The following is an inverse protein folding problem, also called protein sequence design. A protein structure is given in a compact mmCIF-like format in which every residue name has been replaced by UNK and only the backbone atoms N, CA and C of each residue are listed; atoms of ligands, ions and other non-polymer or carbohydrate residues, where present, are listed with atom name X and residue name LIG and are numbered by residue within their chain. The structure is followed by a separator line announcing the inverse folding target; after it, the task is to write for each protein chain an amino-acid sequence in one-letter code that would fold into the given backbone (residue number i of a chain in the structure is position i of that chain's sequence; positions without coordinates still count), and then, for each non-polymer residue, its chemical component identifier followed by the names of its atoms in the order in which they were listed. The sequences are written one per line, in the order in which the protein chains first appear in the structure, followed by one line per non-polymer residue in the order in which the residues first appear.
data_IF_874826151250
#
_entry.id   IF_874826151250
#
_cell.length_a   1.000
_cell.length_b   1.000
_cell.length_c   1.000
_cell.angle_alpha   90.00
_cell.angle_beta   90.00
_cell.angle_gamma   90.00
#
_symmetry.space_group_name_H-M   'P 1'
#
loop_
_entity.id
_entity.type
_entity.pdbx_description
1 polymer ?
#
# COMPACT_ATOMS: atom_id res chain seq x y z
N UNK A 1 -10.68 -6.08 9.86
CA UNK A 1 -10.97 -5.83 8.22
C UNK A 1 -9.76 -4.49 7.73
N UNK A 2 -9.05 -4.82 6.82
CA UNK A 2 -8.05 -4.47 6.42
C UNK A 2 -8.26 -2.38 6.41
N UNK A 3 -9.23 -2.23 5.76
CA UNK A 3 -9.38 -0.25 6.24
C UNK A 3 -9.80 0.30 7.50
N UNK A 4 -10.14 -0.41 8.25
CA UNK A 4 -10.55 -0.38 9.63
C UNK A 4 -9.60 -0.36 10.77
N UNK A 5 -8.64 -1.04 10.39
CA UNK A 5 -7.30 -1.04 11.33
C UNK A 5 -6.15 -0.51 11.26
N UNK A 6 -6.07 0.73 12.53
CA UNK A 6 -5.08 1.54 12.22
C UNK A 6 -3.89 1.45 11.93
N UNK A 7 -3.25 0.28 11.78
CA UNK A 7 -1.74 0.13 11.14
C UNK A 7 -1.91 -0.32 9.83
N UNK A 8 -3.10 -0.50 9.43
CA UNK A 8 -3.19 -0.42 8.01
C UNK A 8 -3.27 1.03 7.19
N UNK A 9 -3.75 1.23 7.95
CA UNK A 9 -4.10 2.80 7.79
C UNK A 9 -3.22 4.27 7.61
N UNK A 10 -2.23 3.66 8.72
CA UNK A 10 -1.16 4.14 8.75
C UNK A 10 0.27 3.90 7.68
N UNK A 11 0.47 2.81 7.29
CA UNK A 11 1.01 2.34 6.43
C UNK A 11 0.11 2.55 5.04
N UNK A 12 -0.69 2.67 5.14
CA UNK A 12 -1.63 3.36 3.62
C UNK A 12 -1.09 4.66 3.31
N UNK A 13 -1.46 5.64 4.37
CA UNK A 13 -1.00 6.87 4.26
C UNK A 13 0.33 7.52 3.99
N UNK A 14 1.16 6.34 4.74
CA UNK A 14 2.57 6.84 4.30
C UNK A 14 2.81 6.11 3.14
N UNK A 15 2.75 5.36 2.61
CA UNK A 15 2.46 4.79 0.74
C UNK A 15 1.88 5.72 0.10
N UNK A 16 0.89 6.74 0.09
CA UNK A 16 0.21 7.45 -0.59
C UNK A 16 0.71 9.00 -0.74
N UNK A 17 1.25 9.19 1.26
CA UNK A 17 2.08 10.65 0.64
C UNK A 17 3.47 10.45 0.16
N UNK A 18 4.16 9.16 -0.12
CA UNK A 18 5.20 8.49 -1.00
C UNK A 18 4.96 8.81 -2.43
N UNK A 19 4.02 8.34 -2.87
CA UNK A 19 3.89 8.75 -4.29
C UNK A 19 2.62 9.81 -4.58
N UNK A 20 2.97 10.97 -3.24
CA UNK A 20 1.87 12.42 -3.82
C UNK A 20 0.65 12.05 -4.07
N UNK A 21 -0.11 10.95 -3.38
CA UNK A 21 -1.53 11.13 -3.95
C UNK A 21 -2.50 11.38 -2.83
N UNK A 22 -2.97 12.14 -3.53
CA UNK A 22 -4.59 12.80 -2.19
C UNK A 22 -4.44 11.78 -1.16
N UNK A 23 -4.22 12.08 0.09
CA UNK A 23 -4.69 11.48 1.16
C UNK A 23 -5.94 10.99 0.92
N UNK A 24 -6.63 9.84 0.81
CA UNK A 24 -7.94 9.26 0.71
C UNK A 24 -8.08 8.23 2.09
N UNK A 25 -9.00 8.60 3.11
CA UNK A 25 -9.41 7.75 3.71
C UNK A 25 -10.44 7.77 3.88
N UNK A 26 -11.20 6.64 4.01
CA UNK A 26 -12.55 5.99 4.73
C UNK A 26 -13.37 5.02 5.66
N UNK A 27 -13.93 5.20 6.39
CA UNK A 27 -13.97 4.82 7.60
C UNK A 27 -14.37 3.27 7.34
N UNK A 28 -15.23 3.63 5.97
CA UNK A 28 -16.37 2.28 5.59
C UNK A 28 -15.94 1.32 4.42
N UNK A 29 -15.69 0.34 4.85
CA UNK A 29 -15.49 -1.00 3.94
C UNK A 29 -16.32 -1.08 2.61
N UNK A 30 -17.27 -0.52 2.37
CA UNK A 30 -18.69 -0.58 0.93
C UNK A 30 -17.58 0.99 0.55
N UNK A 31 -17.75 1.74 0.44
CA UNK A 31 -16.60 2.76 0.10
C UNK A 31 -15.34 3.04 -0.47
N UNK A 32 -15.06 2.61 0.42
CA UNK A 32 -13.13 1.95 0.49
C UNK A 32 -13.53 0.89 -0.81
N UNK A 33 -14.20 -0.27 -0.87
CA UNK A 33 -14.14 -0.73 -1.91
C UNK A 33 -14.51 0.00 -3.22
N UNK A 34 -16.02 0.42 -3.41
CA UNK A 34 -15.78 0.97 -4.60
C UNK A 34 -14.76 2.14 -4.96
N UNK A 35 -14.39 2.86 -4.14
CA UNK A 35 -12.84 3.66 -4.33
C UNK A 35 -11.53 3.08 -4.86
N UNK A 36 -11.40 1.93 -4.68
CA UNK A 36 -10.38 1.23 -4.89
C UNK A 36 -10.87 0.54 -6.74
N UNK A 37 -12.23 -0.04 -6.74
CA UNK A 37 -12.42 0.41 -8.00
C UNK A 37 -12.47 0.93 -8.96
N UNK A 38 -12.35 1.89 -8.71
CA UNK A 38 -12.36 3.59 -9.29
C UNK A 38 -10.65 3.55 -9.75
N UNK A 39 -10.12 3.45 -8.95
CA UNK A 39 -8.56 4.00 -9.00
C UNK A 39 -7.75 2.97 -10.01
N UNK A 40 -7.94 1.53 -9.37
CA UNK A 40 -7.72 0.35 -10.39
C UNK A 40 -7.93 0.20 -11.64
N UNK A 41 -9.78 0.96 -12.33
CA UNK A 41 -9.89 1.03 -13.59
C UNK A 41 -8.89 0.99 -14.63
N UNK A 42 -8.85 0.97 -15.71
CA UNK A 42 -8.46 1.14 -16.71
C UNK A 42 -6.71 0.70 -16.83
N UNK A 43 -5.91 0.93 -17.54
CA UNK A 43 -4.70 0.20 -18.02
C UNK A 43 -3.44 1.08 -17.89
N UNK A 44 -3.75 2.62 -17.43
CA UNK A 44 -2.59 3.35 -17.57
C UNK A 44 -1.52 3.38 -16.59
N UNK A 45 -0.45 3.99 -16.22
CA UNK A 45 0.31 3.84 -15.56
C UNK A 45 0.28 3.70 -13.98
N UNK A 46 -0.45 5.01 -13.82
CA UNK A 46 -1.48 5.24 -12.55
C UNK A 46 -2.53 4.13 -11.79
N UNK A 47 -3.13 3.53 -12.83
CA UNK A 47 -3.80 2.52 -12.20
C UNK A 47 -3.34 1.38 -12.24
N UNK A 48 -1.78 1.24 -13.05
CA UNK A 48 -1.20 -0.17 -12.92
C UNK A 48 -0.22 0.26 -11.19
N UNK A 49 0.12 1.10 -11.00
CA UNK A 49 0.69 1.62 -9.86
C UNK A 49 -0.21 1.01 -8.39
N UNK A 50 -0.86 1.87 -9.17
CA UNK A 50 -2.64 1.86 -7.93
C UNK A 50 -2.62 0.41 -7.04
N UNK A 51 -2.74 -0.66 -8.39
CA UNK A 51 -2.83 -2.03 -8.02
C UNK A 51 -1.92 -2.67 -7.49
N UNK A 52 -0.70 -2.43 -7.60
CA UNK A 52 0.67 -2.82 -7.54
C UNK A 52 0.76 -2.56 -5.88
N UNK A 53 0.54 -1.61 -5.57
CA UNK A 53 0.63 -0.76 -3.77
C UNK A 53 -0.51 -1.35 -3.45
N UNK A 54 -1.41 -1.69 -3.79
CA UNK A 54 -2.54 -1.80 -3.09
C UNK A 54 -2.33 -3.62 -2.68
N UNK A 55 -2.10 -4.68 -3.97
CA UNK A 55 -1.73 -6.13 -3.28
C UNK A 55 -0.76 -5.74 -2.53
N UNK A 56 0.35 -5.49 -2.78
CA UNK A 56 1.63 -5.33 -1.84
C UNK A 56 1.32 -4.82 -0.49
N UNK A 57 1.14 -3.91 -0.20
CA UNK A 57 -0.08 -3.47 1.13
C UNK A 57 -0.71 -4.42 2.07
N UNK A 58 -1.36 -5.00 1.00
CA UNK A 58 -2.40 -5.97 1.61
C UNK A 58 -1.87 -7.52 1.78
N UNK A 59 -1.04 -7.88 0.80
CA UNK A 59 -0.26 -9.03 1.20
C UNK A 59 0.67 -8.72 2.84
N UNK A 60 1.79 -7.58 2.37
CA UNK A 60 2.56 -7.03 3.89
C UNK A 60 1.45 -7.15 5.13
N UNK A 61 -0.05 -6.53 4.68
CA UNK A 61 -0.95 -6.52 6.52
C UNK A 61 -1.09 -8.25 6.69
N UNK A 62 -1.23 -8.72 5.54
CA UNK A 62 -2.09 -10.10 6.37
C UNK A 62 -0.93 -10.59 6.24
N UNK A 63 0.65 -10.98 5.95
CA UNK A 63 1.69 -11.42 6.81
C UNK A 63 1.77 -10.65 8.49
N UNK A 64 1.88 -9.56 8.20
CA UNK A 64 1.52 -8.77 9.78
C UNK A 64 1.00 -9.88 10.94
N UNK A 65 -0.40 -9.97 10.35
CA UNK A 65 -1.98 -10.29 10.91
C UNK A 65 -1.22 -11.71 11.23
N UNK A 66 -0.65 -12.76 10.70
CA UNK A 66 -0.31 -13.65 10.75
C UNK A 66 1.13 -14.35 12.11
N UNK A 67 1.76 -13.40 11.72
CA UNK A 67 2.69 -12.92 12.79
C UNK A 67 2.83 -12.94 13.95
N UNK A 68 1.25 -11.78 14.11
CA UNK A 68 1.05 -11.42 15.47
C UNK A 68 -0.22 -12.66 16.19
N UNK A 69 -0.52 -13.41 15.12
CA UNK A 69 -1.89 -14.50 16.01
C UNK A 69 -0.50 -15.58 15.74
N UNK A 70 0.22 -15.94 15.08
CA UNK A 70 0.20 -17.30 15.19
C UNK A 70 1.74 -17.07 16.06
N UNK A 71 3.03 -16.24 16.16
CA UNK A 71 4.38 -16.05 16.40
C UNK A 71 4.91 -14.87 17.54
N UNK A 72 3.61 -14.30 18.12
CA UNK A 72 3.53 -13.21 18.86
C UNK A 72 4.67 -12.19 18.56
N UNK A 73 5.18 -12.02 17.03
CA UNK A 73 5.60 -11.03 16.69
C UNK A 73 5.08 -10.19 16.42
N UNK A 74 5.64 -8.59 16.42
CA UNK A 74 4.91 -7.34 16.13
C UNK A 74 6.14 -6.76 15.27
N UNK A 75 5.86 -6.32 14.03
CA UNK A 75 7.11 -5.82 13.53
C UNK A 75 6.08 -4.45 13.45
N UNK A 76 7.74 -3.07 13.42
CA UNK A 76 7.58 -1.97 13.74
C UNK A 76 6.48 -1.39 12.27
N UNK A 77 5.76 -0.91 12.35
CA UNK A 77 5.24 0.04 11.23
C UNK A 77 5.69 0.75 9.99
N UNK A 78 7.18 1.43 10.12
CA UNK A 78 8.00 2.28 9.60
C UNK A 78 8.64 1.04 8.69
N UNK A 79 9.19 -0.05 9.30
CA UNK A 79 9.86 -1.21 8.33
C UNK A 79 9.09 -1.81 7.59
N UNK A 80 7.38 -2.20 8.18
CA UNK A 80 6.65 -2.94 7.26
C UNK A 80 6.26 -1.76 5.86
N UNK A 81 5.87 -0.77 6.22
CA UNK A 81 5.71 0.23 4.92
C UNK A 81 7.10 0.73 3.79
N UNK A 82 8.82 0.26 4.26
CA UNK A 82 9.55 0.52 3.70
C UNK A 82 9.43 -0.81 2.87
N UNK A 83 9.25 -1.75 3.70
CA UNK A 83 9.29 -2.97 2.29
C UNK A 83 8.45 -3.19 1.58
N UNK A 84 7.09 -2.19 2.00
CA UNK A 84 5.94 -2.15 1.08
C UNK A 84 6.70 -1.47 -0.51
N UNK A 85 7.43 -0.38 0.42
CA UNK A 85 7.40 0.98 -0.75
C UNK A 85 8.88 -0.12 -1.76
N UNK A 86 9.75 -1.03 -1.39
CA UNK A 86 10.68 -1.42 -1.70
C UNK A 86 10.40 -2.56 -2.70
N UNK A 87 9.16 -3.34 -2.18
CA UNK A 87 8.26 -4.16 -2.95
C UNK A 87 8.12 -3.97 -4.59
N UNK A 88 7.15 -2.53 -3.85
CA UNK A 88 6.81 -1.72 -5.53
C UNK A 88 8.09 -1.08 -6.48
N UNK A 89 8.56 -0.61 -6.24
CA UNK A 89 9.74 -0.39 -6.62
C UNK A 89 10.67 -1.71 -7.74
N UNK A 90 10.69 -2.71 -7.03
CA UNK A 90 11.18 -3.97 -7.75
C UNK A 90 10.38 -4.47 -8.46
N UNK A 91 9.07 -4.55 -8.09
CA UNK A 91 8.24 -5.12 -8.99
C UNK A 91 7.60 -4.27 -10.24
N UNK A 92 8.04 -2.82 -10.05
CA UNK A 92 7.59 -2.06 -11.06
C UNK A 92 8.04 -2.44 -12.48
N UNK A 93 7.08 -2.42 -13.41
CA UNK A 93 7.35 -1.72 -14.87
C UNK A 93 7.85 -1.34 -15.47
N UNK A 94 9.70 -1.05 -15.67
CA UNK A 94 10.33 0.10 -15.99
C UNK A 94 9.80 1.48 -15.97
N UNK A 95 9.27 1.68 -16.87
CA UNK A 95 8.41 2.76 -17.06
C UNK A 95 7.38 3.27 -15.40
N UNK A 96 7.26 2.55 -14.31
CA UNK A 96 7.23 2.40 -13.18
C UNK A 96 8.00 3.14 -12.34
N UNK A 97 9.30 1.89 -12.41
CA UNK A 97 10.29 1.82 -11.62
C UNK A 97 10.75 3.45 -11.93
N UNK A 98 11.33 3.75 -12.66
CA UNK A 98 12.00 5.24 -13.02
C UNK A 98 11.17 6.24 -12.52
N UNK A 99 10.22 6.07 -12.38
CA UNK A 99 9.18 7.60 -11.31
C UNK A 99 9.21 6.64 -9.64
N UNK A 100 9.28 5.74 -9.25
CA UNK A 100 9.05 5.69 -7.80
C UNK A 100 10.78 5.90 -7.51
N UNK A 101 11.63 5.42 -8.23
CA UNK A 101 13.07 5.94 -8.02
C UNK A 101 13.51 7.62 -7.73
N UNK A 102 12.93 7.72 -8.49
CA UNK A 102 12.95 9.41 -7.71
C UNK A 102 12.04 9.76 -6.58
N UNK A 103 11.77 8.97 -6.13
CA UNK A 103 10.82 9.14 -4.94
C UNK A 103 11.26 8.33 -3.80
N UNK A 104 11.97 9.28 -2.77
CA UNK A 104 12.27 8.88 -1.31
C UNK A 104 11.53 8.54 -0.55
N UNK A 105 11.67 7.21 -0.25
CA UNK A 105 10.74 6.96 0.95
C UNK A 105 11.30 7.34 2.18
N UNK A 106 10.58 8.47 2.96
CA UNK A 106 10.84 9.05 4.22
C UNK A 106 10.19 8.43 5.65
#
# INVERSE_FOLDING_TARGET
MFVCCEFTRAIWRKLMAWIKWPDYILNAWDTHLKWIIEKARGNNLTAQLFRQMYAECSHAVWIERNHRIFEDKCRNLEHVAKEVAYMCCMRAPKAISSRLQQLSFM
#
